data_IF_316266559739
#
_entry.id   IF_316266559739
#
_cell.length_a   1.000
_cell.length_b   1.000
_cell.length_c   1.000
_cell.angle_alpha   90.00
_cell.angle_beta   90.00
_cell.angle_gamma   90.00
#
_symmetry.space_group_name_H-M   'P 1'
#
loop_
_entity.id
_entity.type
_entity.pdbx_description
1 polymer ?
#
# COMPACT_ATOMS: atom_id res chain seq x y z
N UNK A 1 16.84 42.28 -44.02
CA UNK A 1 16.85 41.05 -43.95
C UNK A 1 17.06 40.64 -42.85
N UNK A 2 15.96 40.65 -41.63
CA UNK A 2 16.35 40.28 -40.08
C UNK A 2 16.00 38.79 -40.14
N UNK A 3 17.02 37.82 -39.65
CA UNK A 3 16.99 36.13 -39.96
C UNK A 3 16.51 36.06 -38.11
N UNK A 4 15.20 35.28 -37.83
CA UNK A 4 14.74 35.01 -36.65
C UNK A 4 15.22 33.85 -35.98
N UNK A 5 15.68 33.58 -35.30
CA UNK A 5 16.28 32.24 -34.32
C UNK A 5 15.09 31.89 -33.53
N UNK A 6 14.12 30.88 -34.32
CA UNK A 6 13.53 30.08 -33.36
C UNK A 6 14.04 29.26 -32.63
N UNK A 7 14.70 29.19 -31.57
CA UNK A 7 14.76 28.58 -30.05
C UNK A 7 13.42 27.39 -29.91
N UNK A 8 14.16 26.02 -30.37
CA UNK A 8 13.08 24.82 -29.96
C UNK A 8 13.34 24.49 -28.68
N UNK A 9 12.23 24.34 -28.12
CA UNK A 9 12.73 23.81 -26.49
C UNK A 9 12.48 22.27 -26.73
N UNK A 10 13.54 21.55 -26.19
CA UNK A 10 13.18 20.39 -26.05
C UNK A 10 12.80 19.98 -24.41
N UNK A 11 11.31 19.49 -24.51
CA UNK A 11 10.98 18.51 -23.65
C UNK A 11 11.42 17.52 -23.54
N UNK A 12 12.19 17.06 -22.72
CA UNK A 12 12.89 15.89 -22.06
C UNK A 12 11.48 15.03 -21.55
N UNK A 13 11.57 13.29 -22.23
CA UNK A 13 10.57 12.99 -21.77
C UNK A 13 10.91 12.51 -20.13
N UNK A 14 10.23 13.06 -18.73
CA UNK A 14 10.22 12.14 -17.46
C UNK A 14 9.96 10.31 -17.64
N UNK A 15 10.50 9.79 -17.49
CA UNK A 15 10.86 8.41 -17.47
C UNK A 15 10.09 8.53 -15.98
N UNK A 16 9.17 7.58 -15.86
CA UNK A 16 8.60 7.38 -14.55
C UNK A 16 9.51 5.98 -13.82
N UNK A 17 10.42 6.74 -13.00
CA UNK A 17 11.45 5.39 -12.19
C UNK A 17 10.68 4.51 -11.75
N UNK A 18 10.66 3.36 -11.74
CA UNK A 18 9.98 2.42 -10.88
C UNK A 18 10.71 2.49 -9.78
N UNK A 19 9.34 2.30 -8.61
CA UNK A 19 9.73 3.14 -7.21
C UNK A 19 10.51 1.56 -6.54
N UNK A 20 11.53 1.72 -5.90
CA UNK A 20 12.45 0.41 -5.68
C UNK A 20 11.22 -0.27 -4.66
N UNK A 21 10.81 -1.32 -4.86
CA UNK A 21 10.12 -2.47 -4.12
C UNK A 21 10.79 -2.51 -2.21
N UNK A 22 10.04 -2.18 -1.22
CA UNK A 22 10.33 -2.21 -0.17
C UNK A 22 10.31 -3.76 0.39
N UNK A 23 10.72 -4.24 0.93
CA UNK A 23 10.51 -5.60 2.06
C UNK A 23 9.78 -5.44 3.11
N UNK A 24 9.06 -6.14 3.61
CA UNK A 24 8.04 -5.88 5.01
C UNK A 24 8.46 -6.75 6.00
N UNK A 25 9.16 -6.11 7.13
CA UNK A 25 9.54 -7.12 7.89
C UNK A 25 8.30 -8.27 8.75
N UNK A 26 8.27 -9.50 8.77
CA UNK A 26 7.67 -10.31 9.12
C UNK A 26 7.19 -9.77 10.92
N UNK A 27 7.74 -8.89 11.84
CA UNK A 27 8.08 -8.26 13.22
C UNK A 27 8.33 -6.88 13.07
N UNK A 28 7.91 -6.16 13.62
CA UNK A 28 8.13 -4.65 13.98
C UNK A 28 7.52 -4.14 12.72
N UNK A 29 8.31 -2.65 12.92
CA UNK A 29 8.00 -1.80 11.88
C UNK A 29 8.58 -1.38 10.71
N UNK A 30 8.21 -1.17 9.84
CA UNK A 30 9.00 -1.08 8.45
C UNK A 30 8.72 0.15 7.54
N UNK A 31 9.03 1.17 7.04
CA UNK A 31 9.27 2.50 6.81
C UNK A 31 9.37 2.43 5.38
N UNK A 32 8.32 2.51 4.42
CA UNK A 32 8.69 2.76 3.04
C UNK A 32 8.70 4.20 2.38
N UNK A 33 9.14 5.20 2.26
CA UNK A 33 9.42 6.66 2.19
C UNK A 33 9.62 6.45 0.12
N UNK A 34 8.61 7.39 -0.22
CA UNK A 34 8.53 7.69 -1.70
C UNK A 34 8.30 9.02 -1.46
N UNK A 35 8.80 9.83 -2.86
CA UNK A 35 8.35 10.65 -3.64
C UNK A 35 7.41 10.82 -4.85
N UNK A 36 6.34 11.12 -4.56
CA UNK A 36 5.11 10.83 -5.24
C UNK A 36 4.19 12.09 -6.09
N UNK A 37 4.83 12.68 -7.52
CA UNK A 37 3.71 13.73 -7.90
C UNK A 37 4.42 15.33 -7.17
N UNK A 38 5.57 15.10 -6.69
CA UNK A 38 6.20 16.17 -5.95
C UNK A 38 5.95 16.55 -3.85
N UNK A 39 5.05 15.26 -4.11
CA UNK A 39 4.58 15.18 -2.50
C UNK A 39 5.72 13.88 -1.73
N UNK A 40 6.44 14.37 -1.05
CA UNK A 40 7.04 12.99 0.45
C UNK A 40 6.06 12.24 0.81
N UNK A 41 5.94 11.21 0.96
CA UNK A 41 5.19 9.97 1.40
C UNK A 41 5.75 8.85 2.15
N UNK A 42 5.30 8.88 3.32
CA UNK A 42 6.17 8.12 4.61
C UNK A 42 5.45 7.13 4.85
N UNK A 43 5.12 5.51 4.78
CA UNK A 43 4.55 4.90 5.17
C UNK A 43 5.33 3.93 6.49
N UNK A 44 4.56 3.41 7.71
CA UNK A 44 5.38 3.16 8.40
C UNK A 44 4.47 1.49 8.35
N UNK A 45 4.01 0.43 8.53
CA UNK A 45 3.87 -0.80 8.59
C UNK A 45 4.13 -1.38 9.85
N UNK A 46 3.20 -1.63 10.62
CA UNK A 46 3.68 -2.20 11.95
C UNK A 46 3.32 -3.68 11.77
N UNK A 47 4.01 -4.85 11.80
CA UNK A 47 3.60 -6.75 11.68
C UNK A 47 4.25 -6.87 13.01
N UNK A 48 3.37 -8.08 12.83
CA UNK A 48 3.44 -9.04 14.36
C UNK A 48 3.77 -10.16 13.72
N UNK A 49 5.23 -11.48 13.74
CA UNK A 49 4.84 -12.75 13.40
C UNK A 49 4.21 -13.45 15.03
N UNK A 50 3.58 -14.43 14.12
CA UNK A 50 2.66 -15.37 15.08
C UNK A 50 3.98 -16.83 15.01
N UNK A 51 4.21 -16.71 16.46
CA UNK A 51 4.96 -17.57 17.10
C UNK A 51 4.28 -18.84 17.66
N UNK A 52 4.95 -20.06 17.26
CA UNK A 52 4.12 -21.02 18.81
C UNK A 52 2.85 -21.59 18.62
N UNK A 53 2.60 -21.78 20.04
CA UNK A 53 0.67 -22.23 19.84
C UNK A 53 -0.15 -21.00 19.51
N UNK A 54 -0.21 -19.73 19.17
CA UNK A 54 -0.49 -18.94 18.16
C UNK A 54 -1.17 -19.18 17.72
N UNK A 55 -0.10 -20.04 16.02
CA UNK A 55 -0.81 -20.90 15.14
C UNK A 55 -2.26 -21.66 15.70
N UNK A 56 -2.40 -22.12 16.43
CA UNK A 56 -3.49 -22.80 16.65
C UNK A 56 -4.56 -21.28 17.20
N UNK A 57 -4.21 -20.34 17.35
CA UNK A 57 -5.27 -18.82 17.09
C UNK A 57 -5.68 -18.68 15.98
N UNK A 58 -4.98 -19.44 14.32
CA UNK A 58 -5.87 -18.85 13.37
C UNK A 58 -6.67 -19.40 13.26
N UNK A 59 -6.82 -21.08 13.89
CA UNK A 59 -8.09 -21.31 13.87
C UNK A 59 -9.69 -20.42 13.99
N UNK A 60 -9.14 -19.65 14.94
CA UNK A 60 -10.07 -18.63 15.68
C UNK A 60 -9.87 -17.33 15.00
N UNK A 61 -9.11 -16.91 14.26
CA UNK A 61 -8.76 -15.60 13.09
C UNK A 61 -9.98 -15.94 11.99
N UNK A 62 -10.44 -15.10 10.93
CA UNK A 62 -11.15 -15.17 9.74
C UNK A 62 -10.06 -16.21 8.74
N UNK A 63 -10.73 -16.83 8.28
CA UNK A 63 -9.65 -17.80 7.95
C UNK A 63 -8.95 -17.56 6.60
N UNK A 64 -8.65 -16.07 6.11
CA UNK A 64 -8.22 -16.08 5.25
C UNK A 64 -6.78 -15.22 5.49
N UNK A 65 -5.76 -15.00 6.54
CA UNK A 65 -4.86 -14.33 6.88
C UNK A 65 -3.89 -14.89 6.98
N UNK A 66 -4.11 -16.47 7.03
CA UNK A 66 -2.57 -16.80 7.45
C UNK A 66 -2.84 -18.60 6.49
N UNK A 67 -2.02 -18.76 5.59
CA UNK A 67 -2.73 -19.85 4.80
C UNK A 67 -1.59 -20.95 5.48
N UNK A 68 -0.48 -20.92 6.07
CA UNK A 68 0.29 -21.78 6.86
C UNK A 68 1.39 -21.95 5.93
N UNK A 69 1.82 -21.45 4.48
CA UNK A 69 2.49 -21.39 3.58
C UNK A 69 3.63 -20.88 3.74
N UNK A 70 4.27 -19.99 4.45
CA UNK A 70 4.56 -18.98 5.03
C UNK A 70 4.98 -19.39 7.22
N UNK A 71 5.97 -19.50 7.38
CA UNK A 71 6.55 -19.41 9.01
C UNK A 71 7.54 -18.84 9.23
N UNK A 72 7.40 -17.74 10.21
CA UNK A 72 6.13 -17.62 11.05
C UNK A 72 5.25 -16.81 10.06
N UNK A 73 3.90 -16.97 10.00
CA UNK A 73 2.94 -15.95 9.74
C UNK A 73 3.10 -14.84 10.31
N UNK A 74 2.49 -13.54 9.49
CA UNK A 74 2.68 -12.23 9.65
C UNK A 74 1.63 -11.53 9.73
N UNK A 75 0.99 -10.67 10.83
CA UNK A 75 -0.23 -10.05 10.67
C UNK A 75 -0.13 -8.57 10.71
N UNK A 76 -0.44 -7.74 9.93
CA UNK A 76 -0.22 -6.51 9.71
C UNK A 76 -1.24 -5.86 10.82
N UNK A 77 -0.43 -5.12 12.03
CA UNK A 77 -1.34 -4.51 13.09
C UNK A 77 -1.73 -3.00 12.88
N UNK A 78 -0.92 -2.01 12.09
CA UNK A 78 -0.88 -1.11 11.97
C UNK A 78 -0.86 -0.50 10.44
N UNK A 79 -1.04 0.53 9.48
CA UNK A 79 -0.24 1.03 8.84
C UNK A 79 -0.55 2.68 9.26
N UNK A 80 0.73 3.51 9.44
CA UNK A 80 0.44 4.68 9.62
C UNK A 80 1.12 5.33 8.30
N UNK A 81 0.63 6.43 7.85
CA UNK A 81 0.36 7.10 6.47
C UNK A 81 0.24 8.40 6.63
N UNK A 82 1.70 9.27 6.28
CA UNK A 82 2.22 10.94 6.51
C UNK A 82 2.47 11.28 4.86
N UNK A 83 1.77 12.13 4.50
CA UNK A 83 1.70 13.04 2.90
C UNK A 83 2.49 14.39 3.58
N UNK A 84 3.41 14.81 3.16
CA UNK A 84 4.55 16.30 3.59
C UNK A 84 4.28 16.16 4.59
N UNK A 85 4.56 15.40 5.38
CA UNK A 85 4.77 15.30 7.12
C UNK A 85 3.76 15.07 7.72
N UNK A 86 2.07 15.62 7.16
CA UNK A 86 0.70 15.38 7.85
C UNK A 86 0.59 13.67 7.67
N UNK A 87 0.19 13.34 9.05
CA UNK A 87 -0.60 12.55 9.39
C UNK A 87 -2.10 12.44 8.75
N UNK A 88 -2.40 11.36 8.07
CA UNK A 88 -3.35 11.42 7.17
C UNK A 88 -4.36 9.58 7.91
N UNK A 89 -6.18 10.20 7.75
CA UNK A 89 -6.30 9.20 8.32
C UNK A 89 -6.52 7.92 7.64
N UNK A 90 -6.13 6.47 8.35
CA UNK A 90 -6.41 5.29 8.05
C UNK A 90 -7.41 4.23 8.97
N UNK A 91 -8.27 4.12 7.87
CA UNK A 91 -9.56 3.21 8.02
C UNK A 91 -8.74 1.88 9.08
N UNK A 92 -9.11 1.52 9.97
CA UNK A 92 -8.61 0.00 10.39
C UNK A 92 -8.77 -1.05 8.97
N UNK A 93 -10.45 -0.99 8.72
CA UNK A 93 -10.56 -1.71 7.44
C UNK A 93 -9.70 -2.13 6.47
N UNK A 94 -8.98 -0.91 6.12
CA UNK A 94 -8.10 -0.50 4.98
C UNK A 94 -6.77 -1.96 5.23
N UNK A 95 -6.13 -2.32 6.33
CA UNK A 95 -5.09 -2.91 6.78
C UNK A 95 -5.61 -4.45 7.21
N UNK A 96 -6.73 -3.92 8.21
CA UNK A 96 -6.89 -5.24 9.18
C UNK A 96 -7.20 -6.32 8.40
N UNK A 97 -6.87 -7.73 8.60
CA UNK A 97 -6.36 -9.15 7.87
C UNK A 97 -6.08 -9.15 6.71
N UNK A 98 -4.91 -8.12 6.87
CA UNK A 98 -3.67 -8.54 5.85
C UNK A 98 -2.92 -9.20 6.57
N UNK A 99 -2.48 -9.82 5.98
CA UNK A 99 -0.91 -10.89 6.19
C UNK A 99 -0.15 -11.47 5.51
N UNK A 100 0.90 -11.94 6.46
CA UNK A 100 2.41 -12.10 4.99
C UNK A 100 2.74 -11.17 3.87
N UNK A 101 2.53 -10.30 4.60
CA UNK A 101 2.88 -8.72 3.75
C UNK A 101 4.39 -9.27 3.54
N UNK A 102 5.04 -9.33 2.38
CA UNK A 102 6.58 -9.42 2.17
C UNK A 102 7.10 -8.76 1.52
N UNK A 103 6.21 -7.04 0.69
CA UNK A 103 6.61 -6.17 0.19
C UNK A 103 5.34 -5.24 -0.29
N UNK A 104 6.30 -3.90 -0.20
CA UNK A 104 5.18 -2.58 -0.14
C UNK A 104 6.12 -1.53 -0.86
N UNK A 105 5.65 -0.82 -1.83
CA UNK A 105 5.55 -0.07 -2.90
C UNK A 105 4.27 0.93 -2.78
N UNK A 106 5.26 2.57 -2.94
CA UNK A 106 4.06 3.90 -2.61
C UNK A 106 4.36 4.32 -4.23
N UNK A 107 3.14 4.71 -5.05
CA UNK A 107 3.42 4.85 -6.25
C UNK A 107 2.04 6.03 -6.06
N UNK A 108 1.92 6.64 -7.73
CA UNK A 108 1.16 7.46 -7.47
C UNK A 108 1.16 8.71 -8.85
N UNK A 109 -0.14 9.60 -9.58
CA UNK A 109 -0.26 10.24 -10.11
C UNK A 109 -0.96 11.78 -9.87
N UNK A 110 -0.58 12.43 -10.44
CA UNK A 110 -1.07 13.85 -9.79
C UNK A 110 -1.82 14.26 -7.94
N UNK A 111 -2.88 14.22 -7.94
CA UNK A 111 -3.25 14.32 -6.46
C UNK A 111 -3.42 12.92 -5.93
N UNK A 112 -3.25 11.77 -6.50
CA UNK A 112 -3.67 10.20 -5.67
C UNK A 112 -2.08 9.64 -6.02
N UNK A 113 -2.55 9.13 -4.30
CA UNK A 113 -1.40 7.85 -4.29
C UNK A 113 -1.65 6.65 -3.70
N UNK A 114 -0.87 5.62 -4.40
CA UNK A 114 -1.68 4.31 -4.05
C UNK A 114 -0.15 3.53 -3.18
N UNK A 115 -0.51 2.79 -2.04
CA UNK A 115 0.32 1.64 -1.31
C UNK A 115 -0.60 0.55 -1.75
N UNK A 116 0.81 -0.32 -2.54
CA UNK A 116 0.74 -2.02 -2.92
C UNK A 116 1.51 -2.48 -1.97
N UNK A 117 0.70 -3.41 -1.22
CA UNK A 117 1.41 -4.29 -1.00
C UNK A 117 1.00 -5.84 -1.10
N UNK A 118 2.41 -6.49 -1.27
CA UNK A 118 2.31 -8.18 -2.12
C UNK A 118 2.22 -8.66 -0.84
N UNK A 119 1.06 -10.01 -0.46
CA UNK A 119 1.19 -10.53 0.31
C UNK A 119 1.01 -12.34 -0.20
N UNK A 120 1.03 -12.68 1.20
CA UNK A 120 0.42 -14.48 1.04
C UNK A 120 1.85 -15.16 -0.24
N UNK A 121 1.61 -16.24 -0.36
CA UNK A 121 2.75 -17.40 -1.27
C UNK A 121 1.57 -17.65 -2.27
N UNK A 122 2.99 -18.53 -3.69
CA UNK A 122 2.21 -19.32 -3.78
C UNK A 122 0.46 -19.17 -4.82
N UNK A 123 -0.01 -20.07 -4.12
CA UNK A 123 -1.39 -20.21 -4.59
C UNK A 123 -2.68 -19.05 -4.29
N UNK A 124 -1.61 -18.62 -2.82
CA UNK A 124 -2.88 -17.44 -2.28
C UNK A 124 -2.31 -16.25 -2.30
N UNK A 125 -1.33 -16.13 -3.40
CA UNK A 125 -0.58 -14.43 -3.20
C UNK A 125 -1.61 -13.94 -3.85
N UNK A 126 -1.54 -12.34 -3.34
CA UNK A 126 -2.24 -11.21 -3.52
C UNK A 126 -1.64 -9.88 -3.12
N UNK A 127 -2.61 -8.86 -4.08
CA UNK A 127 -2.10 -7.76 -4.18
C UNK A 127 -3.01 -6.82 -3.52
N UNK A 128 -2.98 -5.91 -2.28
CA UNK A 128 -3.33 -5.38 -1.55
C UNK A 128 -3.63 -3.90 -2.18
N UNK A 129 -4.13 -3.02 -2.73
CA UNK A 129 -3.71 -1.83 -2.90
C UNK A 129 -4.80 -0.60 -1.85
N UNK A 130 -3.84 0.14 -1.43
CA UNK A 130 -4.84 1.58 -0.72
C UNK A 130 -4.58 2.76 -1.65
N UNK A 131 -5.41 3.06 -1.30
CA UNK A 131 -5.79 4.70 -2.50
C UNK A 131 -5.87 5.32 -1.56
N UNK A 132 -4.90 7.09 -1.62
CA UNK A 132 -5.27 7.61 -0.41
C UNK A 132 -4.98 9.10 -1.26
N UNK A 133 -5.48 10.31 -1.02
CA UNK A 133 -5.11 11.56 -0.75
C UNK A 133 -3.79 12.47 0.40
N UNK A 134 -4.16 13.76 0.55
CA UNK A 134 -3.31 14.20 1.51
C UNK A 134 -3.93 14.47 2.58
N UNK A 135 -5.58 14.04 2.69
CA UNK A 135 -6.38 13.91 3.78
C UNK A 135 -6.35 12.80 4.33
N UNK A 136 -6.47 11.47 3.72
CA UNK A 136 -7.47 10.18 4.17
C UNK A 136 -7.18 9.21 3.09
N UNK A 137 -6.80 7.92 3.65
CA UNK A 137 -7.02 6.59 2.57
C UNK A 137 -8.84 6.74 2.07
N UNK A 138 -8.89 6.62 0.88
CA UNK A 138 -9.95 6.27 0.07
C UNK A 138 -10.77 5.41 -0.65
N UNK A 139 -10.19 4.02 -0.48
CA UNK A 139 -10.40 2.94 -1.00
C UNK A 139 -9.21 2.05 -0.53
N UNK A 140 -9.45 1.06 -0.96
CA UNK A 140 -8.56 -0.68 -0.67
C UNK A 140 -9.20 -0.91 -1.37
N UNK A 141 -8.26 -1.68 -2.52
CA UNK A 141 -8.67 -3.65 -3.66
C UNK A 141 -8.32 -4.64 -2.73
N UNK A 142 -8.41 -6.05 -2.92
CA UNK A 142 -7.59 -7.12 -3.04
C UNK A 142 -7.65 -7.68 -4.48
N UNK A 143 -6.64 -8.25 -5.03
CA UNK A 143 -6.87 -9.17 -6.33
C UNK A 143 -5.76 -9.91 -6.15
N UNK A 144 -5.78 -11.15 -6.85
CA UNK A 144 -5.00 -11.95 -6.69
C UNK A 144 -3.65 -11.63 -7.61
N UNK A 145 -2.25 -12.26 -7.40
CA UNK A 145 -0.85 -11.73 -7.82
C UNK A 145 -0.71 -11.90 -8.92
N UNK A 146 -1.55 -12.97 -9.48
CA UNK A 146 -1.70 -13.51 -11.37
C UNK A 146 -2.77 -12.44 -11.65
N UNK A 147 -3.37 -11.69 -11.56
CA UNK A 147 -4.53 -11.19 -11.94
C UNK A 147 -4.89 -9.25 -11.40
N UNK A 148 -3.57 -8.65 -11.24
CA UNK A 148 -3.66 -7.50 -10.50
C UNK A 148 -4.42 -6.27 -10.81
N UNK A 149 -5.54 -6.75 -12.23
CA UNK A 149 -6.06 -5.48 -12.50
C UNK A 149 -7.95 -5.79 -12.64
N UNK A 150 -8.03 -7.45 -11.35
CA UNK A 150 -9.30 -8.03 -11.54
C UNK A 150 -9.06 -7.51 -10.19
N UNK A 151 -9.77 -6.68 -8.81
CA UNK A 151 -9.76 -6.91 -7.69
C UNK A 151 -11.33 -7.80 -7.71
N UNK A 152 -11.12 -8.95 -6.41
CA UNK A 152 -11.72 -9.82 -5.76
C UNK A 152 -12.53 -8.67 -4.96
N UNK A 153 -11.76 -7.98 -4.01
CA UNK A 153 -12.69 -7.32 -2.97
C UNK A 153 -12.43 -5.57 -3.58
N UNK A 154 -13.23 -5.11 -3.05
CA UNK A 154 -13.63 -3.40 -3.26
C UNK A 154 -13.98 -2.44 -2.22
N UNK A 155 -13.35 -1.96 -1.43
CA UNK A 155 -13.78 -1.15 -0.69
C UNK A 155 -13.35 0.27 -0.70
N UNK A 156 -15.05 1.35 -0.37
CA UNK A 156 -14.54 2.74 -0.66
C UNK A 156 -14.81 3.08 0.97
N UNK A 157 -14.31 4.29 1.37
CA UNK A 157 -13.68 5.32 2.47
C UNK A 157 -14.92 6.28 2.40
N UNK A 158 -15.68 6.62 3.21
CA UNK A 158 -16.54 7.66 2.84
C UNK A 158 -16.57 8.57 4.07
N UNK A 159 -16.18 9.75 4.28
CA UNK A 159 -16.92 10.91 5.44
C UNK A 159 -18.19 11.33 5.24
N UNK A 160 -18.72 10.64 6.07
CA UNK A 160 -20.07 11.09 6.47
C UNK A 160 -20.39 12.25 7.28
N UNK A 161 -20.57 13.18 6.90
CA UNK A 161 -20.74 15.01 7.37
C UNK A 161 -21.93 14.64 7.96
N UNK A 162 -22.21 14.61 9.52
CA UNK A 162 -23.36 15.07 9.72
C UNK A 162 -23.88 16.34 10.05
N UNK A 163 -24.71 16.87 9.52
CA UNK A 163 -25.05 18.18 9.37
C UNK A 163 -25.82 18.48 10.91
N UNK A 164 -24.94 19.50 11.22
CA UNK A 164 -25.31 20.64 12.04
C UNK A 164 -26.13 21.76 11.37
#
# INVERSE_FOLDING_TARGET
MMCGLAVWAFVSPAFARDQPRTYVAASGVTTVEATVGGAHVVVRITAHALDGPGAARLAQMPARACTGSRAPCSLVDDIDIRVQGERIWVPKGAYLGLADVTSATVSGAGATSSLTLNGGDASEAYIATLDFDRARVTGRSIAPATEPGKPLEKTTYRVVTTGD
#
